data_IF_767985324164
#
_entry.id   IF_767985324164
#
_cell.length_a   1.000
_cell.length_b   1.000
_cell.length_c   1.000
_cell.angle_alpha   90.00
_cell.angle_beta   90.00
_cell.angle_gamma   90.00
#
_symmetry.space_group_name_H-M   'P 1'
#
loop_
_entity.id
_entity.type
_entity.pdbx_description
1 polymer ?
#
# COMPACT_ATOMS: atom_id res chain seq x y z
N UNK A 1 -30.87 47.29 -3.36
CA UNK A 1 -30.69 46.26 -5.01
C UNK A 1 -29.64 44.96 -4.50
N UNK A 2 -31.13 44.33 -4.59
CA UNK A 2 -29.89 42.60 -4.42
C UNK A 2 -29.25 42.14 -5.37
N UNK A 3 -27.72 41.38 -5.09
CA UNK A 3 -27.07 40.78 -6.30
C UNK A 3 -27.58 39.94 -7.56
N UNK A 4 -28.71 39.01 -7.03
CA UNK A 4 -29.67 38.16 -7.81
C UNK A 4 -30.07 39.01 -9.09
N UNK A 5 -30.86 40.31 -8.69
CA UNK A 5 -30.97 40.72 -10.07
C UNK A 5 -29.91 41.43 -11.01
N UNK A 6 -29.52 41.51 -10.96
CA UNK A 6 -27.61 42.03 -11.46
C UNK A 6 -27.58 40.68 -12.05
N UNK A 7 -26.74 39.31 -11.69
CA UNK A 7 -26.44 38.15 -11.94
C UNK A 7 -27.60 38.00 -13.01
N UNK A 8 -29.04 38.22 -13.02
CA UNK A 8 -30.18 37.72 -14.04
C UNK A 8 -30.00 38.54 -15.11
N UNK A 9 -29.70 40.03 -14.94
CA UNK A 9 -30.00 41.06 -16.19
C UNK A 9 -29.03 40.44 -17.00
N UNK A 10 -27.33 39.98 -16.26
CA UNK A 10 -26.41 39.41 -17.26
C UNK A 10 -26.71 38.50 -18.20
N UNK A 11 -27.45 37.06 -17.80
CA UNK A 11 -28.17 35.94 -17.60
C UNK A 11 -28.93 36.61 -19.55
N UNK A 12 -29.66 37.29 -19.18
CA UNK A 12 -30.66 37.59 -20.20
C UNK A 12 -29.64 38.23 -21.25
N UNK A 13 -28.86 38.82 -20.95
CA UNK A 13 -28.30 39.79 -22.32
C UNK A 13 -27.15 39.01 -23.13
N UNK A 14 -26.53 37.49 -22.66
CA UNK A 14 -25.43 37.20 -23.42
C UNK A 14 -25.55 35.60 -23.02
N UNK A 15 -26.69 35.13 -23.91
CA UNK A 15 -26.90 33.49 -23.53
C UNK A 15 -25.86 32.71 -24.18
N UNK A 16 -25.16 33.63 -24.90
CA UNK A 16 -24.04 32.53 -25.41
C UNK A 16 -22.62 32.16 -24.79
N UNK A 17 -22.36 33.50 -23.60
CA UNK A 17 -21.17 33.41 -22.95
C UNK A 17 -21.63 32.52 -21.75
N UNK A 18 -23.21 32.25 -21.47
CA UNK A 18 -23.25 31.41 -20.30
C UNK A 18 -23.19 29.67 -20.89
N UNK A 19 -23.34 29.57 -21.87
CA UNK A 19 -23.08 28.10 -22.71
C UNK A 19 -21.30 27.68 -22.55
N UNK A 20 -20.43 28.88 -23.08
CA UNK A 20 -18.83 28.65 -23.19
C UNK A 20 -19.08 28.36 -21.74
N UNK A 21 -19.12 29.49 -20.77
CA UNK A 21 -18.50 29.37 -19.52
C UNK A 21 -19.09 27.47 -18.77
N UNK A 22 -20.52 27.52 -18.76
CA UNK A 22 -20.58 25.96 -18.47
C UNK A 22 -19.71 24.98 -19.44
N UNK A 23 -19.28 25.26 -20.69
CA UNK A 23 -18.84 23.88 -21.12
C UNK A 23 -17.70 24.00 -20.99
N UNK A 24 -16.98 25.22 -20.69
CA UNK A 24 -15.28 25.30 -20.24
C UNK A 24 -15.40 24.68 -18.72
N UNK A 25 -16.07 25.02 -17.33
CA UNK A 25 -16.60 24.72 -16.65
C UNK A 25 -15.97 22.81 -16.29
N UNK A 26 -17.39 22.40 -17.68
CA UNK A 26 -17.31 21.21 -17.99
C UNK A 26 -16.19 20.67 -18.28
N UNK A 27 -15.47 20.88 -18.80
CA UNK A 27 -14.36 20.70 -19.86
C UNK A 27 -12.77 20.91 -18.48
N UNK A 28 -12.72 21.63 -18.04
CA UNK A 28 -11.87 22.03 -17.07
C UNK A 28 -12.17 20.92 -16.05
N UNK A 29 -12.88 20.92 -15.29
CA UNK A 29 -13.58 19.46 -14.15
C UNK A 29 -13.11 18.39 -14.55
N UNK A 30 -13.32 17.92 -16.34
CA UNK A 30 -13.41 16.74 -17.09
C UNK A 30 -12.00 16.49 -16.91
N UNK A 31 -11.47 17.76 -17.20
CA UNK A 31 -9.84 17.65 -17.37
C UNK A 31 -8.89 16.88 -15.85
N UNK A 32 -9.29 17.84 -14.50
CA UNK A 32 -8.65 17.50 -13.51
C UNK A 32 -9.30 16.26 -12.97
N UNK A 33 -10.20 15.88 -13.21
CA UNK A 33 -10.62 14.21 -12.94
C UNK A 33 -9.52 13.51 -13.88
N UNK A 34 -9.28 13.66 -14.88
CA UNK A 34 -8.56 12.97 -15.54
C UNK A 34 -6.82 13.05 -15.37
N UNK A 35 -6.02 14.08 -14.44
CA UNK A 35 -5.15 14.28 -13.65
C UNK A 35 -4.93 14.05 -12.53
N UNK A 36 -5.82 13.42 -11.81
CA UNK A 36 -6.18 13.04 -10.42
C UNK A 36 -5.84 11.48 -10.73
N UNK A 37 -6.42 10.95 -11.95
CA UNK A 37 -6.66 9.46 -11.87
C UNK A 37 -5.00 8.89 -12.24
N UNK A 38 -4.40 9.83 -13.22
CA UNK A 38 -2.81 9.35 -13.44
C UNK A 38 -1.76 9.14 -12.25
N UNK A 39 -2.35 10.29 -11.08
CA UNK A 39 -1.00 10.69 -10.06
C UNK A 39 -0.91 9.34 -9.11
N UNK A 40 -2.00 8.92 -8.91
CA UNK A 40 -2.03 7.62 -8.27
C UNK A 40 -1.74 6.55 -8.68
N UNK A 41 -1.61 6.16 -9.74
CA UNK A 41 -1.55 5.12 -10.90
C UNK A 41 0.28 5.08 -10.53
N UNK A 42 1.01 6.24 -10.70
CA UNK A 42 2.67 6.09 -10.58
C UNK A 42 3.07 5.77 -9.17
N UNK A 43 1.91 6.15 -8.18
CA UNK A 43 2.37 6.73 -6.82
C UNK A 43 1.98 4.22 -6.16
N UNK A 44 1.02 3.88 -7.42
CA UNK A 44 1.23 2.89 -6.85
C UNK A 44 2.22 1.69 -7.33
N UNK A 45 2.41 1.99 -8.56
CA UNK A 45 3.22 1.24 -9.11
C UNK A 45 4.91 1.61 -8.45
N UNK A 46 5.17 2.66 -7.76
CA UNK A 46 6.29 3.03 -6.94
C UNK A 46 6.43 2.26 -5.97
N UNK A 47 5.36 1.97 -5.08
CA UNK A 47 4.58 1.42 -4.05
C UNK A 47 4.86 0.35 -4.39
N UNK A 48 4.55 -0.39 -4.76
CA UNK A 48 5.19 -1.64 -5.35
C UNK A 48 6.16 -1.90 -5.61
N UNK A 49 7.20 -1.33 -6.56
CA UNK A 49 8.45 -1.79 -6.89
C UNK A 49 9.51 -1.12 -5.36
N UNK A 50 8.80 -0.36 -4.62
CA UNK A 50 9.89 -0.23 -3.01
C UNK A 50 9.55 -1.33 -2.12
N UNK A 51 8.25 -2.05 -2.38
CA UNK A 51 7.67 -3.31 -1.45
C UNK A 51 8.79 -4.36 -2.00
N UNK A 52 8.40 -4.43 -3.05
CA UNK A 52 9.19 -6.12 -3.45
C UNK A 52 10.54 -5.56 -3.57
N UNK A 53 11.15 -4.39 -3.75
CA UNK A 53 12.74 -4.18 -3.21
C UNK A 53 12.82 -4.66 -1.68
N UNK A 54 12.45 -4.63 -0.74
CA UNK A 54 12.27 -5.01 0.71
C UNK A 54 12.65 -6.75 0.98
N UNK A 55 11.75 -6.85 0.04
CA UNK A 55 11.70 -8.89 0.16
C UNK A 55 12.87 -9.11 -0.77
N UNK A 56 13.45 -8.16 -1.98
CA UNK A 56 14.33 -8.89 -2.63
C UNK A 56 16.11 -8.74 -1.47
N UNK A 57 16.00 -7.82 -1.02
CA UNK A 57 17.46 -7.40 -0.23
C UNK A 57 17.41 -8.16 0.84
N UNK A 58 16.23 -8.83 1.28
CA UNK A 58 16.61 -10.07 2.17
C UNK A 58 16.92 -11.08 1.71
N UNK A 59 16.58 -11.57 0.48
CA UNK A 59 16.93 -12.84 -0.87
C UNK A 59 18.36 -12.55 -1.15
N UNK A 60 18.81 -11.73 -1.18
CA UNK A 60 20.15 -10.80 -1.65
C UNK A 60 20.94 -10.74 -0.61
N UNK A 61 21.02 -10.86 0.51
CA UNK A 61 21.69 -10.82 1.77
C UNK A 61 21.65 -12.45 2.51
N UNK A 62 20.78 -13.35 2.14
CA UNK A 62 20.90 -14.49 2.87
C UNK A 62 21.60 -15.13 1.38
N UNK A 63 21.67 -14.80 -0.24
CA UNK A 63 22.27 -15.30 -0.74
C UNK A 63 24.01 -15.19 -0.60
N UNK A 64 24.43 -13.99 -0.20
CA UNK A 64 25.51 -13.39 0.21
C UNK A 64 25.84 -14.65 0.77
N UNK A 65 25.68 -14.60 1.94
CA UNK A 65 25.83 -15.52 3.87
C UNK A 65 26.22 -16.95 3.26
N UNK A 66 25.50 -17.77 2.39
CA UNK A 66 25.10 -18.91 2.32
C UNK A 66 25.92 -19.25 1.17
N UNK A 67 26.83 -18.35 0.17
CA UNK A 67 27.70 -18.80 -0.90
C UNK A 67 29.39 -19.31 -0.06
N UNK A 68 29.41 -18.75 0.87
CA UNK A 68 30.82 -18.84 1.79
C UNK A 68 30.88 -20.06 2.61
N UNK A 69 30.02 -20.61 3.71
CA UNK A 69 29.66 -21.86 3.62
C UNK A 69 29.17 -23.16 2.78
N UNK A 70 28.43 -22.62 1.76
CA UNK A 70 28.01 -24.03 1.26
C UNK A 70 29.09 -24.20 -0.13
N UNK A 71 30.04 -23.44 -0.34
CA UNK A 71 31.25 -24.03 -1.36
C UNK A 71 32.26 -24.50 -0.32
N UNK A 72 32.28 -24.18 0.86
CA UNK A 72 33.42 -25.00 1.57
C UNK A 72 32.96 -26.46 1.69
N UNK A 73 31.73 -26.86 1.97
CA UNK A 73 31.26 -27.69 2.63
C UNK A 73 30.95 -28.77 1.45
N UNK A 74 30.89 -27.94 -0.02
CA UNK A 74 31.13 -28.90 -1.30
C UNK A 74 32.14 -29.77 -1.55
N UNK A 75 33.38 -28.86 -1.01
CA UNK A 75 34.70 -29.33 -1.21
C UNK A 75 34.78 -30.96 -0.16
N UNK A 76 34.48 -30.69 0.84
CA UNK A 76 34.80 -31.98 1.42
C UNK A 76 33.61 -33.06 1.57
N UNK A 77 32.72 -32.80 0.52
CA UNK A 77 31.75 -34.27 0.15
C UNK A 77 30.50 -33.88 1.15
N UNK A 78 30.56 -33.10 2.06
CA UNK A 78 29.38 -32.93 2.90
C UNK A 78 27.84 -33.07 2.27
N UNK A 79 26.43 -33.83 2.04
CA UNK A 79 25.27 -33.98 2.23
C UNK A 79 24.59 -32.18 2.22
N UNK A 80 24.54 -31.87 1.06
CA UNK A 80 23.52 -30.93 0.77
C UNK A 80 22.14 -30.14 1.13
N UNK A 81 21.68 -31.11 1.73
CA UNK A 81 20.37 -31.19 2.50
C UNK A 81 20.11 -30.64 3.93
N UNK A 82 21.85 -30.74 4.76
CA UNK A 82 22.29 -29.90 5.96
C UNK A 82 21.96 -28.59 5.89
N UNK A 83 22.54 -28.00 4.22
CA UNK A 83 22.59 -26.66 4.19
C UNK A 83 21.39 -25.46 3.70
N UNK A 84 20.67 -26.50 2.91
CA UNK A 84 19.23 -25.97 2.73
C UNK A 84 17.99 -25.95 4.28
N UNK A 85 18.33 -26.76 5.26
CA UNK A 85 17.85 -26.96 6.42
C UNK A 85 18.67 -25.89 7.75
N UNK A 86 19.44 -25.57 7.23
CA UNK A 86 20.23 -23.93 8.06
C UNK A 86 19.58 -22.81 8.05
N UNK A 87 19.38 -22.71 6.31
CA UNK A 87 19.38 -21.64 5.00
C UNK A 87 17.51 -21.16 5.91
N UNK A 88 16.48 -22.93 5.30
CA UNK A 88 15.61 -22.61 5.92
C UNK A 88 15.24 -22.21 7.52
N UNK A 89 16.22 -22.51 8.41
CA UNK A 89 16.05 -22.34 9.92
C UNK A 89 16.00 -20.71 9.75
N UNK A 90 17.05 -20.31 9.24
CA UNK A 90 17.06 -18.70 9.26
C UNK A 90 15.98 -17.87 9.32
N UNK A 91 15.34 -18.04 7.61
CA UNK A 91 14.66 -17.93 7.59
C UNK A 91 13.02 -18.13 8.13
N UNK A 92 12.83 -18.25 8.64
CA UNK A 92 11.64 -19.12 9.46
C UNK A 92 11.79 -18.23 10.97
N UNK A 93 13.06 -18.13 11.43
CA UNK A 93 12.98 -17.25 12.80
C UNK A 93 12.79 -16.09 12.15
N UNK A 94 13.03 -15.43 10.98
CA UNK A 94 12.91 -14.13 11.15
C UNK A 94 11.69 -14.25 10.35
N UNK A 95 10.78 -14.67 9.47
CA UNK A 95 9.43 -15.07 9.32
C UNK A 95 8.20 -14.97 10.81
N UNK A 96 8.87 -15.62 12.32
CA UNK A 96 8.24 -15.97 13.10
C UNK A 96 8.36 -14.17 13.91
N UNK A 97 9.29 -13.59 14.00
CA UNK A 97 9.46 -12.87 14.40
C UNK A 97 8.47 -11.48 14.36
N UNK A 98 8.41 -11.67 12.66
CA UNK A 98 7.75 -10.64 11.72
C UNK A 98 6.33 -10.68 12.54
N UNK A 99 5.85 -12.05 12.36
CA UNK A 99 4.60 -12.62 12.55
C UNK A 99 4.36 -11.97 14.11
N UNK A 100 4.95 -12.38 14.77
CA UNK A 100 4.73 -12.03 16.45
C UNK A 100 4.43 -10.80 16.90
N UNK A 101 5.37 -9.73 16.07
CA UNK A 101 5.24 -8.40 15.66
C UNK A 101 3.94 -7.69 15.56
N UNK A 102 3.84 -8.43 13.83
CA UNK A 102 2.31 -8.07 13.39
C UNK A 102 0.77 -8.31 14.21
N UNK A 103 1.08 -9.38 14.93
CA UNK A 103 -0.65 -9.25 15.54
C UNK A 103 -0.76 -7.93 16.35
N UNK A 104 0.03 -7.72 17.63
CA UNK A 104 -0.50 -6.56 18.51
C UNK A 104 -0.30 -5.43 17.65
N UNK A 105 0.19 -4.94 16.20
CA UNK A 105 -0.19 -3.69 15.60
C UNK A 105 -1.11 -4.10 15.21
N UNK A 106 -1.70 -5.26 14.81
CA UNK A 106 -2.96 -5.49 13.86
C UNK A 106 -4.05 -5.16 15.03
N UNK A 107 -3.93 -5.71 15.72
CA UNK A 107 -5.12 -5.43 16.80
C UNK A 107 -5.48 -4.01 17.51
N UNK A 108 -4.22 -3.19 17.76
CA UNK A 108 -4.15 -1.87 17.97
C UNK A 108 -5.13 -1.09 17.19
N UNK A 109 -4.15 -1.14 15.56
CA UNK A 109 -5.11 -0.64 14.76
C UNK A 109 -6.47 -1.15 14.49
N UNK A 110 -6.93 -2.25 14.56
CA UNK A 110 -8.18 -2.53 14.51
C UNK A 110 -9.20 -1.69 15.57
N UNK A 111 -9.03 -2.03 16.89
CA UNK A 111 -9.50 -1.36 17.80
C UNK A 111 -9.95 -0.10 17.94
N UNK A 112 -8.68 1.17 17.16
CA UNK A 112 -8.79 2.25 16.91
C UNK A 112 -9.34 2.39 15.54
N UNK A 113 -9.48 1.96 14.79
CA UNK A 113 -10.58 2.00 13.60
C UNK A 113 -11.70 1.33 14.02
N UNK A 114 -12.42 0.76 14.64
CA UNK A 114 -13.83 -0.12 15.69
C UNK A 114 -14.16 1.23 15.88
N UNK A 115 -13.45 2.15 17.15
CA UNK A 115 -14.15 3.08 17.65
C UNK A 115 -15.04 3.66 17.19
N UNK A 116 -14.74 4.46 15.84
CA UNK A 116 -15.16 5.29 14.92
C UNK A 116 -16.36 4.62 14.36
N UNK A 117 -16.74 3.47 14.62
CA UNK A 117 -18.13 2.84 14.00
C UNK A 117 -19.15 2.43 15.08
N UNK A 118 -20.39 2.67 15.13
CA UNK A 118 -21.40 2.52 16.44
C UNK A 118 -21.87 1.20 16.58
N UNK A 119 -21.40 0.17 15.56
CA UNK A 119 -21.61 -1.10 15.74
C UNK A 119 -20.01 -1.71 16.27
N UNK A 120 -19.64 -1.59 17.09
CA UNK A 120 -17.99 -2.23 17.83
C UNK A 120 -18.03 -3.86 17.97
N UNK A 121 -18.13 -4.85 17.45
CA UNK A 121 -17.93 -5.94 17.27
C UNK A 121 -16.82 -6.14 18.95
N UNK A 122 -16.52 -6.99 19.81
CA UNK A 122 -15.46 -6.89 20.74
C UNK A 122 -14.87 -8.04 19.88
N UNK A 123 -13.45 -8.35 19.13
CA UNK A 123 -12.64 -8.97 18.94
C UNK A 123 -11.77 -9.47 19.35
N UNK A 124 -12.07 -10.72 20.13
CA UNK A 124 -11.16 -11.44 20.80
C UNK A 124 -10.03 -11.75 20.65
N UNK A 125 -8.79 -11.53 20.82
CA UNK A 125 -7.86 -11.65 20.82
C UNK A 125 -7.52 -12.86 20.11
N UNK A 126 -8.09 -14.10 20.59
CA UNK A 126 -7.84 -15.38 19.90
C UNK A 126 -7.98 -16.10 18.76
N UNK A 127 -8.83 -14.91 17.53
CA UNK A 127 -8.60 -14.88 16.24
C UNK A 127 -7.32 -14.76 15.59
N UNK A 128 -6.73 -13.63 16.12
CA UNK A 128 -5.75 -13.15 15.47
C UNK A 128 -4.27 -14.16 15.90
N UNK A 129 -4.53 -14.92 17.20
CA UNK A 129 -3.15 -15.95 17.32
C UNK A 129 -3.46 -17.20 16.64
N UNK A 130 -5.15 -17.43 16.17
CA UNK A 130 -4.74 -18.75 15.01
C UNK A 130 -5.04 -18.31 13.99
N UNK A 131 -4.51 -17.03 13.43
CA UNK A 131 -4.64 -16.85 11.43
C UNK A 131 -3.44 -16.85 11.79
#
# INVERSE_FOLDING_TARGET
MSIYQTVWLFFRRTPLAGIYLFFGIFIVTRLNRICSSLSLVFFSIISVLVASLGLFDLFWFVSRESNREVTIRKVCGSSSIRILWLFAKRYLIILLVANVISIPIAFYFMNQWLQNYSYSTNIGVLIFLLS
#
